data_IF_108788129183
#
_entry.id   IF_108788129183
#
_cell.length_a   1.000
_cell.length_b   1.000
_cell.length_c   1.000
_cell.angle_alpha   90.00
_cell.angle_beta   90.00
_cell.angle_gamma   90.00
#
_symmetry.space_group_name_H-M   'P 1'
#
loop_
_entity.id
_entity.type
_entity.pdbx_description
1 polymer ?
#
# COMPACT_ATOMS: atom_id res chain seq x y z
N UNK A 1 -8.42 12.02 36.24
CA UNK A 1 -9.17 13.25 36.69
C UNK A 1 -9.17 13.90 38.36
N UNK A 2 -8.21 14.65 38.67
CA UNK A 2 -8.32 15.45 39.84
C UNK A 2 -8.96 16.36 40.04
N UNK A 3 -10.09 15.88 41.07
CA UNK A 3 -10.65 16.31 42.04
C UNK A 3 -10.49 17.31 42.83
N UNK A 4 -10.55 18.51 42.03
CA UNK A 4 -10.35 19.96 42.87
C UNK A 4 -11.26 20.01 44.00
N UNK A 5 -10.58 19.79 45.01
CA UNK A 5 -11.38 19.89 46.39
C UNK A 5 -12.03 21.24 46.27
N UNK A 6 -13.33 20.98 46.49
CA UNK A 6 -14.30 22.23 45.76
C UNK A 6 -14.26 23.13 47.25
N UNK A 7 -13.98 23.50 48.08
CA UNK A 7 -14.18 24.66 49.67
C UNK A 7 -15.52 24.88 49.32
N UNK A 8 -16.52 24.05 50.46
CA UNK A 8 -17.57 24.48 51.09
C UNK A 8 -18.03 26.12 50.48
N UNK A 9 -19.47 26.12 50.14
CA UNK A 9 -20.02 27.51 49.87
C UNK A 9 -19.47 29.05 51.26
N UNK A 10 -19.62 28.23 51.88
CA UNK A 10 -19.43 29.25 52.84
C UNK A 10 -18.19 30.30 53.41
N UNK A 11 -17.22 29.55 52.16
CA UNK A 11 -15.46 30.13 52.17
C UNK A 11 -15.33 30.82 50.82
N UNK A 12 -16.36 30.96 50.18
CA UNK A 12 -16.35 31.70 49.26
C UNK A 12 -16.63 32.92 49.22
N UNK A 13 -15.60 34.16 49.18
CA UNK A 13 -15.72 35.33 49.52
C UNK A 13 -16.04 36.33 47.84
N UNK A 14 -16.31 37.30 47.74
CA UNK A 14 -16.36 38.23 46.65
C UNK A 14 -15.35 38.62 46.04
N UNK A 15 -15.84 38.15 44.60
CA UNK A 15 -14.39 38.30 43.38
C UNK A 15 -13.79 40.22 43.18
N UNK A 16 -12.87 40.27 43.64
CA UNK A 16 -11.90 41.44 43.17
C UNK A 16 -10.98 40.86 42.41
N UNK A 17 -11.34 42.08 41.34
CA UNK A 17 -10.37 42.34 40.36
C UNK A 17 -8.43 41.85 40.55
N UNK A 18 -7.93 41.30 40.05
CA UNK A 18 -6.24 40.97 40.53
C UNK A 18 -5.31 42.37 40.65
N UNK A 19 -5.86 43.46 39.71
CA UNK A 19 -5.24 44.61 40.15
C UNK A 19 -5.13 45.33 41.15
N UNK A 20 -6.55 44.82 41.31
CA UNK A 20 -7.12 45.96 42.92
C UNK A 20 -6.55 45.06 44.02
N UNK A 21 -6.15 43.72 44.23
CA UNK A 21 -6.02 42.88 45.17
C UNK A 21 -5.05 43.49 46.57
N UNK A 22 -3.95 43.55 45.64
CA UNK A 22 -2.59 44.58 46.91
C UNK A 22 -3.20 46.03 47.33
N UNK A 23 -4.24 46.81 47.03
CA UNK A 23 -4.68 47.65 47.47
C UNK A 23 -5.51 47.18 48.76
N UNK A 24 -6.25 46.22 48.49
CA UNK A 24 -7.19 45.72 49.21
C UNK A 24 -6.66 44.68 50.43
N UNK A 25 -5.58 43.95 50.15
CA UNK A 25 -5.15 43.23 51.22
C UNK A 25 -3.85 44.61 52.08
N UNK A 26 -3.46 45.48 51.32
CA UNK A 26 -2.96 46.78 52.66
C UNK A 26 -4.00 47.12 53.40
N UNK A 27 -4.64 47.35 52.72
CA UNK A 27 -6.31 47.70 53.76
C UNK A 27 -6.35 47.13 54.45
N UNK A 28 -6.69 45.56 54.74
CA UNK A 28 -6.85 44.94 55.44
C UNK A 28 -5.61 44.40 56.67
N UNK A 29 -4.56 44.23 56.14
CA UNK A 29 -3.54 44.34 56.67
C UNK A 29 -2.12 44.24 56.52
N UNK A 30 -1.02 44.62 56.85
CA UNK A 30 0.29 44.55 56.30
C UNK A 30 0.76 43.09 56.20
N UNK A 31 0.34 42.62 56.88
CA UNK A 31 0.76 40.72 57.57
C UNK A 31 0.12 40.18 56.05
N UNK A 32 -1.59 40.00 56.04
CA UNK A 32 -2.20 39.79 54.86
C UNK A 32 -1.29 39.80 53.05
N UNK A 33 -1.37 41.63 53.60
CA UNK A 33 -0.83 41.54 51.65
C UNK A 33 0.37 40.99 51.89
N UNK A 34 1.55 40.40 51.96
CA UNK A 34 2.60 39.61 52.44
C UNK A 34 2.16 38.66 51.94
N UNK A 35 1.53 38.11 52.51
CA UNK A 35 0.57 36.40 52.22
C UNK A 35 0.23 36.35 50.58
N UNK A 36 -0.82 37.41 50.53
CA UNK A 36 -1.38 37.57 49.25
C UNK A 36 -0.30 37.63 47.93
N UNK A 37 0.97 38.39 48.33
CA UNK A 37 1.73 38.46 47.10
C UNK A 37 2.74 37.26 47.05
N UNK A 38 2.97 36.72 48.30
CA UNK A 38 3.67 35.22 47.94
C UNK A 38 3.00 34.42 47.29
N UNK A 39 1.61 34.21 47.14
CA UNK A 39 0.81 33.40 46.52
C UNK A 39 0.65 34.20 45.01
N UNK A 40 0.35 34.92 44.97
CA UNK A 40 0.30 35.95 43.49
C UNK A 40 1.94 35.41 43.05
N UNK A 41 3.25 35.25 43.12
CA UNK A 41 4.38 35.42 43.10
C UNK A 41 4.54 33.98 42.72
N UNK A 42 3.89 33.23 42.98
CA UNK A 42 4.10 31.41 42.93
C UNK A 42 3.20 31.20 42.16
N UNK A 43 1.85 31.88 41.72
CA UNK A 43 0.86 31.40 40.19
C UNK A 43 1.90 31.91 39.07
N UNK A 44 2.48 33.10 39.71
CA UNK A 44 2.86 33.95 37.97
C UNK A 44 3.67 32.97 37.73
N UNK A 45 5.11 32.37 38.82
CA UNK A 45 6.12 31.86 38.31
C UNK A 45 5.44 30.15 37.56
N UNK A 46 4.40 29.39 38.39
CA UNK A 46 3.74 28.52 37.01
C UNK A 46 3.29 28.58 36.05
N UNK A 47 2.07 29.93 35.83
CA UNK A 47 2.45 30.26 34.76
C UNK A 47 3.52 30.56 33.41
N UNK A 48 4.43 31.10 34.08
CA UNK A 48 5.70 31.01 33.35
C UNK A 48 6.54 29.41 32.56
N UNK A 49 6.82 28.91 33.35
CA UNK A 49 6.79 27.03 33.32
C UNK A 49 6.14 26.40 32.75
N UNK A 50 4.79 26.69 33.09
CA UNK A 50 3.70 26.18 31.78
C UNK A 50 3.48 27.03 31.11
N UNK A 51 3.73 27.76 30.39
CA UNK A 51 3.76 28.16 29.04
C UNK A 51 5.31 28.30 28.29
N UNK A 52 6.78 28.05 28.85
CA UNK A 52 7.75 27.16 27.87
C UNK A 52 7.41 26.04 27.83
N UNK A 53 6.95 25.56 29.02
CA UNK A 53 7.01 23.86 28.49
C UNK A 53 5.79 23.02 27.49
N UNK A 54 4.97 24.01 27.02
CA UNK A 54 3.87 24.28 26.39
C UNK A 54 4.24 24.94 24.59
N UNK A 55 4.86 25.81 25.00
CA UNK A 55 5.98 26.04 24.20
C UNK A 55 6.98 25.01 23.08
N UNK A 56 7.56 24.73 24.20
CA UNK A 56 8.43 23.68 23.73
C UNK A 56 7.81 22.20 22.78
N UNK A 57 7.02 21.85 23.54
CA UNK A 57 6.44 20.74 23.41
C UNK A 57 5.49 21.05 21.44
N UNK A 58 5.33 22.14 21.74
CA UNK A 58 4.86 22.61 20.22
C UNK A 58 5.58 22.76 19.59
N UNK A 59 6.93 23.63 19.60
CA UNK A 59 8.17 23.36 18.74
C UNK A 59 8.60 22.58 18.13
N UNK A 60 8.47 21.34 19.41
CA UNK A 60 9.07 20.03 19.06
C UNK A 60 8.49 19.21 18.14
N UNK A 61 7.02 19.45 18.35
CA UNK A 61 5.56 18.70 17.70
C UNK A 61 5.55 19.59 15.85
N UNK A 62 5.88 20.67 15.75
CA UNK A 62 6.16 21.46 14.36
C UNK A 62 7.02 20.79 13.70
N UNK A 63 8.45 20.81 14.45
CA UNK A 63 9.52 20.50 14.05
C UNK A 63 9.31 18.72 13.65
N UNK A 64 8.79 17.86 13.95
CA UNK A 64 8.86 16.45 14.06
C UNK A 64 7.77 16.08 12.71
N UNK A 65 6.79 17.28 12.42
CA UNK A 65 5.66 17.18 11.62
C UNK A 65 6.51 17.86 10.21
N UNK A 66 7.00 18.82 10.63
CA UNK A 66 8.40 19.16 9.06
C UNK A 66 9.19 18.06 8.78
N UNK A 67 9.60 17.39 9.54
CA UNK A 67 10.69 16.27 8.82
C UNK A 67 9.95 15.20 8.43
N UNK A 68 8.70 14.56 8.99
CA UNK A 68 8.13 13.71 8.47
C UNK A 68 7.22 14.02 6.96
N UNK A 69 6.81 15.23 6.61
CA UNK A 69 6.45 15.56 5.56
C UNK A 69 7.55 16.03 4.57
N UNK A 70 8.91 16.50 5.09
CA UNK A 70 10.53 16.20 3.95
C UNK A 70 10.38 14.52 3.61
N UNK A 71 10.25 14.13 4.27
CA UNK A 71 10.59 12.76 4.42
C UNK A 71 9.22 12.14 3.10
N UNK A 72 8.04 12.05 3.08
CA UNK A 72 7.42 11.57 2.29
C UNK A 72 7.25 12.49 1.01
N UNK A 73 7.45 13.61 1.19
CA UNK A 73 7.67 14.00 0.03
C UNK A 73 9.03 13.34 -0.94
N UNK A 74 10.20 13.45 -0.60
CA UNK A 74 11.11 12.45 -1.35
C UNK A 74 10.57 11.40 -2.04
N UNK A 75 9.95 10.41 -1.00
CA UNK A 75 9.23 9.17 -1.46
C UNK A 75 8.05 9.56 -2.73
N UNK A 76 7.82 10.37 -2.66
CA UNK A 76 6.48 10.64 -3.58
C UNK A 76 7.24 11.55 -5.08
N UNK A 77 8.39 11.95 -4.37
CA UNK A 77 8.73 12.58 -6.05
C UNK A 77 9.98 11.22 -6.78
N UNK A 78 10.51 10.17 -5.46
CA UNK A 78 10.78 8.64 -5.74
C UNK A 78 10.12 8.13 -6.95
N UNK A 79 8.97 7.62 -6.36
CA UNK A 79 7.72 7.21 -7.14
C UNK A 79 7.25 7.90 -7.94
N UNK A 80 7.31 8.82 -8.01
CA UNK A 80 6.56 9.83 -9.44
C UNK A 80 7.75 9.71 -10.90
N UNK A 81 9.03 9.16 -10.86
CA UNK A 81 9.89 9.03 -10.92
C UNK A 81 9.94 7.72 -12.00
N UNK A 82 9.52 6.68 -11.31
CA UNK A 82 9.45 5.00 -11.12
C UNK A 82 7.91 5.19 -12.22
N UNK A 83 7.28 5.74 -11.88
CA UNK A 83 5.59 6.00 -12.69
C UNK A 83 6.03 6.69 -14.39
N UNK A 84 7.12 7.68 -14.08
CA UNK A 84 7.85 8.24 -15.33
C UNK A 84 8.06 7.49 -16.31
N UNK A 85 8.94 6.55 -15.92
CA UNK A 85 9.77 5.41 -16.59
C UNK A 85 8.69 4.24 -16.98
N UNK A 86 7.78 4.09 -16.32
CA UNK A 86 6.68 2.75 -16.80
C UNK A 86 5.66 3.60 -17.68
N UNK A 87 5.55 5.05 -17.94
CA UNK A 87 4.55 5.27 -19.21
C UNK A 87 5.06 4.48 -20.56
N UNK A 88 6.29 4.35 -21.03
CA UNK A 88 6.10 4.18 -22.21
C UNK A 88 5.65 2.31 -22.67
N UNK A 89 4.92 2.26 -21.68
CA UNK A 89 4.55 0.51 -21.93
C UNK A 89 3.16 0.70 -21.14
N UNK A 90 2.52 1.83 -20.76
CA UNK A 90 0.91 2.22 -20.33
C UNK A 90 0.13 1.48 -21.18
N UNK A 91 -0.86 0.32 -20.48
CA UNK A 91 -2.02 -0.40 -21.34
C UNK A 91 -2.93 0.51 -21.28
N UNK A 92 -3.25 0.80 -22.23
CA UNK A 92 -4.69 1.52 -22.17
C UNK A 92 -5.73 1.00 -21.28
N UNK A 93 -6.66 2.03 -20.30
CA UNK A 93 -7.44 1.53 -19.50
C UNK A 93 -8.71 0.80 -20.06
N UNK A 94 -9.14 -0.01 -19.61
CA UNK A 94 -9.76 -1.42 -20.16
C UNK A 94 -9.20 -2.34 -21.38
N UNK A 95 -7.79 -2.34 -21.47
CA UNK A 95 -7.27 -3.08 -22.21
C UNK A 95 -6.18 -3.75 -21.29
N UNK A 96 -6.15 -3.62 -20.69
CA UNK A 96 -5.02 -4.64 -19.48
C UNK A 96 -5.41 -6.41 -19.73
N UNK A 97 -6.33 -6.60 -19.96
CA UNK A 97 -6.70 -8.50 -19.32
C UNK A 97 -7.46 -9.04 -21.22
N UNK A 98 -7.42 -8.55 -22.27
CA UNK A 98 -7.87 -8.68 -23.49
C UNK A 98 -7.29 -9.61 -23.80
N UNK A 99 -6.16 -10.06 -23.40
CA UNK A 99 -5.88 -11.87 -24.26
C UNK A 99 -6.16 -12.64 -23.77
N UNK A 100 -6.18 -14.00 -24.74
CA UNK A 100 -6.94 -15.85 -24.15
C UNK A 100 -5.53 -16.37 -24.34
N UNK A 101 -5.52 -17.29 -23.83
CA UNK A 101 -3.98 -18.32 -24.11
C UNK A 101 -5.01 -19.67 -24.26
N UNK A 102 -4.75 -20.21 -25.32
CA UNK A 102 -5.18 -22.28 -25.33
C UNK A 102 -4.21 -22.94 -26.00
N UNK A 103 -4.22 -24.15 -25.69
CA UNK A 103 -3.21 -25.00 -25.52
C UNK A 103 -3.63 -26.14 -26.16
N UNK A 104 -3.69 -26.23 -27.58
CA UNK A 104 -4.39 -27.22 -28.52
C UNK A 104 -3.58 -28.41 -28.64
N UNK A 105 -3.95 -29.43 -28.79
CA UNK A 105 -2.67 -30.85 -29.20
C UNK A 105 -2.96 -31.07 -30.41
N UNK A 106 -1.79 -30.67 -31.41
CA UNK A 106 -1.93 -30.59 -32.86
C UNK A 106 -1.32 -31.89 -33.42
N UNK A 107 -0.83 -32.29 -32.89
CA UNK A 107 0.17 -34.20 -33.64
C UNK A 107 0.39 -34.93 -32.78
N UNK A 108 0.27 -36.36 -32.20
CA UNK A 108 0.14 -37.09 -31.51
C UNK A 108 0.82 -38.09 -32.87
N UNK A 109 2.86 -38.09 -32.63
CA UNK A 109 3.19 -39.24 -33.68
C UNK A 109 4.61 -39.48 -32.92
N UNK A 110 4.76 -41.25 -33.04
CA UNK A 110 5.31 -42.09 -32.71
C UNK A 110 5.89 -41.73 -30.87
N UNK A 111 4.80 -41.81 -30.33
CA UNK A 111 4.42 -41.72 -28.90
C UNK A 111 5.28 -40.22 -28.54
N UNK A 112 5.23 -39.17 -29.40
CA UNK A 112 5.58 -37.88 -29.05
C UNK A 112 4.00 -37.21 -29.14
N UNK A 113 3.97 -36.32 -28.18
CA UNK A 113 2.48 -35.22 -28.14
C UNK A 113 3.22 -33.60 -28.57
N UNK A 114 2.83 -33.47 -29.66
CA UNK A 114 2.69 -31.84 -30.04
C UNK A 114 1.83 -31.02 -29.55
N UNK A 115 2.18 -29.92 -28.62
CA UNK A 115 1.18 -28.42 -28.38
C UNK A 115 1.08 -27.69 -29.37
N UNK A 116 0.25 -26.86 -29.67
CA UNK A 116 0.06 -25.59 -30.32
C UNK A 116 0.27 -24.60 -29.03
N UNK A 117 0.55 -23.63 -28.86
CA UNK A 117 0.27 -22.52 -27.64
C UNK A 117 0.06 -21.54 -28.96
N UNK A 118 -1.61 -21.45 -28.31
CA UNK A 118 -1.95 -19.92 -29.18
C UNK A 118 -2.45 -18.24 -27.83
N UNK A 119 -1.36 -17.52 -28.21
CA UNK A 119 -1.98 -16.28 -27.39
C UNK A 119 -3.02 -15.35 -28.65
N UNK A 120 -3.76 -15.31 -28.49
CA UNK A 120 -4.93 -14.13 -29.09
C UNK A 120 -5.72 -13.17 -28.59
N UNK A 121 -6.67 -12.03 -28.98
CA UNK A 121 -6.80 -11.22 -28.62
C UNK A 121 -8.29 -11.09 -29.02
N UNK A 122 -9.01 -11.39 -27.61
CA UNK A 122 -10.18 -11.70 -27.41
C UNK A 122 -11.21 -10.48 -28.26
N UNK A 123 -10.78 -9.44 -28.76
CA UNK A 123 -11.36 -8.19 -29.40
C UNK A 123 -11.52 -9.07 -31.54
N UNK A 124 -10.47 -9.95 -31.53
CA UNK A 124 -10.62 -10.35 -33.05
C UNK A 124 -10.91 -11.85 -33.07
N UNK A 125 -11.49 -12.33 -32.04
CA UNK A 125 -12.06 -13.62 -32.21
C UNK A 125 -13.92 -13.49 -31.81
N UNK A 126 -14.81 -14.28 -33.07
CA UNK A 126 -15.90 -14.16 -32.94
C UNK A 126 -16.17 -15.51 -31.90
N UNK A 127 -17.31 -15.74 -31.22
CA UNK A 127 -17.96 -16.60 -30.06
C UNK A 127 -17.74 -17.78 -30.13
N UNK A 128 -18.04 -18.22 -31.63
CA UNK A 128 -18.05 -20.03 -31.97
C UNK A 128 -16.43 -20.10 -31.65
N UNK A 129 -15.20 -19.29 -32.36
CA UNK A 129 -14.18 -19.20 -32.16
C UNK A 129 -13.44 -19.66 -30.50
N UNK A 130 -14.16 -18.63 -29.74
CA UNK A 130 -13.76 -18.87 -28.69
C UNK A 130 -14.51 -19.99 -27.90
N UNK A 131 -15.54 -20.55 -28.32
CA UNK A 131 -16.28 -21.75 -27.86
C UNK A 131 -15.31 -23.52 -28.14
N UNK A 132 -14.75 -23.06 -29.02
CA UNK A 132 -13.49 -24.10 -30.02
C UNK A 132 -12.70 -23.95 -29.00
N UNK A 133 -11.56 -22.42 -28.64
CA UNK A 133 -10.71 -22.65 -27.96
C UNK A 133 -11.15 -23.16 -26.37
N UNK A 134 -12.59 -22.75 -26.11
CA UNK A 134 -12.62 -23.40 -24.48
C UNK A 134 -12.81 -24.92 -24.56
N UNK A 135 -12.56 -25.98 -25.71
CA UNK A 135 -12.55 -27.23 -25.94
C UNK A 135 -11.18 -27.76 -26.16
N UNK A 136 -10.35 -26.59 -25.89
CA UNK A 136 -8.60 -27.45 -26.05
C UNK A 136 -8.08 -27.66 -24.56
N UNK A 137 -6.75 -28.17 -24.44
CA UNK A 137 -6.53 -29.38 -23.75
C UNK A 137 -6.46 -28.15 -22.36
N UNK A 138 -5.87 -26.91 -22.18
CA UNK A 138 -6.08 -25.64 -21.51
C UNK A 138 -6.39 -24.65 -22.22
N UNK A 139 -7.09 -23.70 -21.27
CA UNK A 139 -7.69 -22.75 -21.77
C UNK A 139 -7.44 -21.38 -20.61
N UNK A 140 -6.94 -20.28 -21.04
CA UNK A 140 -6.91 -19.26 -19.89
C UNK A 140 -7.49 -18.21 -20.67
N UNK A 141 -8.74 -17.42 -19.87
CA UNK A 141 -9.25 -16.01 -20.21
C UNK A 141 -8.33 -14.95 -19.45
N UNK A 142 -9.24 -13.57 -19.13
CA UNK A 142 -8.66 -12.34 -19.55
C UNK A 142 -7.13 -12.34 -19.10
N UNK A 143 -6.27 -12.57 -19.84
CA UNK A 143 -4.45 -12.56 -19.32
C UNK A 143 -4.41 -11.06 -19.68
N UNK A 144 -3.20 -10.46 -19.04
CA UNK A 144 -2.59 -9.29 -19.56
C UNK A 144 -2.18 -9.42 -21.32
N UNK A 145 -1.80 -7.90 -21.45
CA UNK A 145 -1.10 -8.07 -22.79
C UNK A 145 -0.17 -8.12 -23.21
N UNK A 146 0.66 -8.40 -21.64
CA UNK A 146 2.30 -8.25 -21.45
C UNK A 146 2.87 -9.73 -21.95
N UNK A 147 3.78 -9.76 -23.30
CA UNK A 147 4.24 -10.80 -23.91
C UNK A 147 5.08 -12.19 -23.05
N UNK A 148 5.50 -11.37 -21.95
CA UNK A 148 6.35 -12.48 -20.94
C UNK A 148 6.03 -14.22 -20.53
N UNK A 149 4.68 -14.17 -21.01
CA UNK A 149 4.17 -15.88 -20.66
C UNK A 149 4.73 -16.81 -21.13
N UNK A 150 4.83 -16.53 -22.38
CA UNK A 150 5.55 -17.34 -23.59
C UNK A 150 7.01 -17.68 -23.25
N UNK A 151 7.99 -16.49 -22.67
CA UNK A 151 9.43 -16.93 -22.11
C UNK A 151 9.59 -17.47 -21.25
N UNK A 152 8.74 -17.23 -19.87
CA UNK A 152 8.47 -17.68 -18.78
C UNK A 152 8.37 -19.33 -18.36
N UNK A 153 7.31 -19.19 -19.55
CA UNK A 153 6.27 -20.59 -19.90
C UNK A 153 7.92 -21.97 -20.06
N UNK A 154 8.71 -20.90 -21.43
CA UNK A 154 9.83 -21.93 -21.81
C UNK A 154 10.84 -21.96 -20.53
N UNK A 155 10.88 -21.12 -19.89
CA UNK A 155 12.13 -21.34 -19.17
C UNK A 155 11.07 -22.46 -17.57
N UNK A 156 9.98 -21.61 -17.01
CA UNK A 156 9.54 -23.02 -16.28
C UNK A 156 9.62 -24.53 -16.85
N UNK A 157 9.31 -24.82 -17.75
CA UNK A 157 9.05 -26.18 -18.14
C UNK A 157 10.35 -26.97 -18.77
N UNK A 158 11.85 -25.70 -19.07
CA UNK A 158 12.86 -26.31 -19.08
C UNK A 158 13.87 -26.95 -17.55
N UNK A 159 12.97 -26.67 -16.93
CA UNK A 159 13.84 -26.77 -15.81
C UNK A 159 13.00 -27.70 -15.15
N UNK A 160 12.03 -28.26 -15.59
CA UNK A 160 11.28 -29.34 -15.06
C UNK A 160 11.33 -30.93 -16.01
N UNK A 161 11.59 -30.44 -17.46
CA UNK A 161 11.95 -31.40 -18.18
C UNK A 161 13.24 -31.49 -18.95
N UNK A 162 13.79 -32.92 -18.97
CA UNK A 162 15.11 -33.04 -19.39
C UNK A 162 14.97 -33.26 -21.10
N UNK A 163 13.52 -33.64 -22.18
CA UNK A 163 13.80 -34.25 -22.95
C UNK A 163 12.29 -33.59 -23.48
N UNK A 164 12.52 -32.46 -23.91
CA UNK A 164 11.37 -31.33 -24.28
C UNK A 164 12.08 -30.40 -25.61
N UNK A 165 11.30 -30.28 -26.69
CA UNK A 165 11.65 -29.61 -27.18
C UNK A 165 10.73 -28.20 -27.59
N UNK A 166 11.28 -26.90 -28.04
CA UNK A 166 10.51 -25.75 -28.40
C UNK A 166 10.55 -25.60 -29.59
N UNK A 167 10.32 -25.58 -30.69
CA UNK A 167 9.42 -25.13 -32.10
C UNK A 167 8.69 -23.55 -32.25
N UNK A 168 9.15 -22.70 -32.55
CA UNK A 168 8.26 -21.55 -32.36
C UNK A 168 7.32 -21.50 -31.23
N UNK A 169 6.03 -21.46 -31.57
CA UNK A 169 5.10 -21.85 -30.65
C UNK A 169 4.57 -22.99 -30.04
N UNK A 170 5.15 -23.91 -30.27
CA UNK A 170 4.87 -25.55 -30.23
C UNK A 170 5.84 -25.92 -28.89
N UNK A 171 5.13 -26.87 -28.16
CA UNK A 171 6.41 -27.80 -27.33
C UNK A 171 5.70 -28.99 -27.89
N UNK A 172 6.69 -30.21 -27.87
CA UNK A 172 6.60 -31.23 -28.12
C UNK A 172 7.42 -32.12 -26.58
N UNK A 173 6.51 -33.31 -25.88
CA UNK A 173 7.36 -34.20 -25.12
C UNK A 173 6.77 -35.46 -25.31
N UNK A 174 7.35 -36.37 -24.60
CA UNK A 174 7.22 -37.76 -24.67
C UNK A 174 5.31 -37.97 -24.14
N UNK A 175 5.24 -38.76 -24.92
CA UNK A 175 3.48 -39.11 -24.34
C UNK A 175 3.31 -39.72 -22.93
N UNK A 176 4.24 -40.34 -22.19
CA UNK A 176 4.65 -40.34 -20.52
C UNK A 176 4.05 -39.15 -20.05
N UNK A 177 4.83 -38.18 -20.48
CA UNK A 177 4.83 -36.96 -19.63
C UNK A 177 3.23 -36.19 -20.01
N UNK A 178 2.62 -36.49 -20.73
CA UNK A 178 1.67 -35.57 -21.27
C UNK A 178 0.87 -35.00 -19.93
N UNK A 179 0.23 -35.35 -18.93
CA UNK A 179 -0.43 -34.81 -17.91
C UNK A 179 0.43 -33.98 -16.71
N UNK A 180 1.41 -34.40 -16.81
CA UNK A 180 2.44 -33.63 -15.96
C UNK A 180 2.77 -32.62 -17.00
N UNK A 181 2.74 -32.11 -17.99
CA UNK A 181 2.83 -31.10 -18.79
C UNK A 181 2.07 -30.13 -18.42
N UNK A 182 0.43 -30.89 -18.69
CA UNK A 182 -0.39 -29.65 -18.55
C UNK A 182 -0.35 -29.08 -17.28
N UNK A 183 -0.36 -29.75 -16.20
CA UNK A 183 -0.48 -29.57 -14.99
C UNK A 183 1.20 -28.47 -14.75
N UNK A 184 2.00 -28.65 -14.99
CA UNK A 184 3.19 -27.88 -15.00
C UNK A 184 2.95 -26.51 -15.70
N UNK A 185 1.77 -26.12 -16.80
CA UNK A 185 1.62 -25.01 -17.57
C UNK A 185 0.82 -24.53 -16.44
N UNK A 186 -0.85 -25.07 -16.26
CA UNK A 186 -1.38 -24.37 -15.50
C UNK A 186 -0.78 -24.00 -14.34
N UNK A 187 0.29 -24.65 -13.06
CA UNK A 187 1.01 -24.22 -11.99
C UNK A 187 2.05 -22.87 -12.76
N UNK A 188 2.26 -22.98 -13.59
CA UNK A 188 3.40 -21.75 -13.79
C UNK A 188 2.21 -20.29 -14.09
N UNK A 189 1.26 -20.54 -15.06
CA UNK A 189 0.59 -19.45 -15.28
C UNK A 189 -0.35 -19.07 -14.56
N UNK A 190 -1.00 -19.88 -13.69
CA UNK A 190 -1.28 -19.14 -11.98
C UNK A 190 -0.56 -18.74 -11.02
N UNK A 191 0.80 -19.09 -11.16
CA UNK A 191 1.89 -18.67 -9.89
C UNK A 191 2.47 -16.95 -11.11
N UNK A 192 2.11 -16.85 -12.29
CA UNK A 192 2.47 -15.45 -13.19
C UNK A 192 1.16 -14.24 -12.94
N UNK A 193 -0.22 -14.91 -12.76
CA UNK A 193 -1.14 -14.07 -12.70
C UNK A 193 -2.32 -14.26 -11.32
N UNK A 194 -1.20 -14.64 -10.68
CA UNK A 194 -2.15 -14.37 -8.79
C UNK A 194 -1.86 -13.15 -8.55
#
# INVERSE_FOLDING_TARGET
MKTIESYASEYRGTWIHPKLINYIAIWASPKYASVVGEIMDAINEHILATHDETTSIQKHAEDTFNMVIEEQNIIIEEQSKEIKQLKPRAVPKDKETSYILAIELEDEWQGKITYQVRRLNKRHLCKKEINLLKQSALFFDNLPIAMTTNEKLKEGLKQEFDDIDFFSNKITVPEADDQKLLDSISRIIEALYQ
#
